data_IF_348829337710
#
_entry.id   IF_348829337710
#
_cell.length_a   1.000
_cell.length_b   1.000
_cell.length_c   1.000
_cell.angle_alpha   90.00
_cell.angle_beta   90.00
_cell.angle_gamma   90.00
#
_symmetry.space_group_name_H-M   'P 1'
#
loop_
_entity.id
_entity.type
_entity.pdbx_description
1 polymer ?
#
# COMPACT_ATOMS: atom_id res chain seq x y z
N UNK A 1 39.27 -11.61 19.29
CA UNK A 1 38.08 -11.37 19.82
C UNK A 1 37.05 -12.46 18.60
N UNK A 2 36.25 -12.89 19.56
CA UNK A 2 35.33 -14.20 19.00
C UNK A 2 34.05 -13.44 18.40
N UNK A 3 33.86 -14.02 17.55
CA UNK A 3 32.38 -14.24 16.98
C UNK A 3 31.00 -14.78 17.80
N UNK A 4 29.88 -14.40 18.40
CA UNK A 4 29.04 -15.24 19.23
C UNK A 4 29.08 -15.93 18.67
N UNK A 5 28.26 -17.03 18.48
CA UNK A 5 27.62 -18.41 18.16
C UNK A 5 26.83 -18.53 19.35
N UNK A 6 25.13 -18.88 19.14
CA UNK A 6 24.02 -19.21 19.64
C UNK A 6 24.14 -20.54 20.28
N UNK A 7 23.99 -20.71 21.28
CA UNK A 7 23.92 -22.15 22.12
C UNK A 7 22.24 -22.67 21.82
N UNK A 8 22.18 -24.17 21.96
CA UNK A 8 21.32 -24.29 21.65
C UNK A 8 19.34 -24.17 22.18
N UNK A 9 20.49 -23.97 23.52
CA UNK A 9 18.96 -23.43 24.58
C UNK A 9 18.93 -22.14 24.91
N UNK A 10 20.06 -21.47 23.99
CA UNK A 10 19.17 -19.73 23.81
C UNK A 10 18.51 -19.43 22.60
N UNK A 11 18.33 -20.56 21.91
CA UNK A 11 17.54 -20.32 20.53
C UNK A 11 15.86 -20.16 21.37
N UNK A 12 15.35 -18.90 21.35
CA UNK A 12 13.74 -18.83 21.46
C UNK A 12 13.24 -18.64 20.14
N UNK A 13 12.10 -19.64 19.67
CA UNK A 13 11.09 -19.41 18.74
C UNK A 13 10.26 -19.23 18.95
N UNK A 14 9.61 -17.97 18.27
CA UNK A 14 8.50 -17.19 18.33
C UNK A 14 7.53 -17.87 17.41
N UNK A 15 6.06 -17.70 17.16
CA UNK A 15 5.08 -18.51 16.24
C UNK A 15 4.34 -16.93 15.68
N UNK A 16 4.74 -17.01 14.37
CA UNK A 16 3.94 -15.79 13.24
C UNK A 16 2.75 -16.31 13.10
N UNK A 17 1.81 -15.49 12.62
CA UNK A 17 0.67 -15.76 11.78
C UNK A 17 0.55 -14.76 10.69
N UNK A 18 0.33 -15.22 9.58
CA UNK A 18 0.26 -14.99 8.27
C UNK A 18 -0.86 -14.81 7.40
N UNK A 19 -1.72 -13.67 7.36
CA UNK A 19 -3.14 -13.69 6.38
C UNK A 19 -2.64 -14.01 4.81
N UNK A 20 -2.52 -14.58 3.93
CA UNK A 20 -2.11 -14.74 2.36
C UNK A 20 -2.70 -14.55 1.33
N UNK A 21 -4.15 -13.45 1.82
CA UNK A 21 -5.22 -13.28 1.28
C UNK A 21 -4.91 -11.99 0.68
N UNK A 22 -4.74 -11.91 -0.85
CA UNK A 22 -4.56 -10.79 -1.55
C UNK A 22 -2.83 -10.85 -1.81
N UNK A 23 -2.26 -11.30 -1.20
CA UNK A 23 -0.71 -11.83 -0.89
C UNK A 23 -0.28 -11.55 -2.49
N UNK A 24 0.89 -11.42 -2.77
CA UNK A 24 1.52 -12.29 -4.36
C UNK A 24 2.34 -13.26 -3.44
N UNK A 25 2.46 -14.78 -3.69
CA UNK A 25 2.66 -15.85 -3.47
C UNK A 25 4.41 -15.47 -3.78
N UNK A 26 5.31 -15.20 -4.78
CA UNK A 26 6.39 -15.26 -4.38
C UNK A 26 6.99 -13.91 -3.68
N UNK A 27 6.41 -12.86 -3.20
CA UNK A 27 6.83 -12.16 -2.28
C UNK A 27 6.40 -12.69 -1.04
N UNK A 28 5.67 -13.16 -0.59
CA UNK A 28 4.93 -14.00 0.56
C UNK A 28 5.78 -14.92 0.76
N UNK A 29 6.17 -16.10 -0.03
CA UNK A 29 7.11 -16.65 0.29
C UNK A 29 8.68 -16.14 0.59
N UNK A 30 9.28 -15.57 -0.39
CA UNK A 30 10.68 -14.52 -0.10
C UNK A 30 10.88 -14.39 1.74
N UNK A 31 9.23 -13.65 2.04
CA UNK A 31 9.80 -13.08 3.22
C UNK A 31 9.02 -14.00 4.51
N UNK A 32 8.51 -15.00 4.18
CA UNK A 32 7.93 -16.39 5.07
C UNK A 32 9.34 -16.68 5.04
N UNK A 33 10.17 -17.13 4.11
CA UNK A 33 11.63 -18.09 3.84
C UNK A 33 12.67 -17.09 5.00
N UNK A 34 12.51 -16.06 4.98
CA UNK A 34 13.74 -14.70 5.73
C UNK A 34 13.39 -15.27 7.44
N UNK A 35 12.18 -15.38 7.83
CA UNK A 35 11.53 -15.51 8.94
C UNK A 35 11.88 -17.33 9.43
N UNK A 36 11.62 -18.34 8.20
CA UNK A 36 12.02 -19.67 8.98
C UNK A 36 13.79 -20.09 8.62
N UNK A 37 14.13 -18.95 8.23
CA UNK A 37 15.30 -19.49 8.49
C UNK A 37 16.44 -18.54 9.23
N UNK A 38 15.41 -17.64 10.22
CA UNK A 38 16.13 -16.73 11.56
C UNK A 38 17.16 -15.48 10.86
N UNK A 39 16.88 -14.98 9.57
CA UNK A 39 17.14 -13.76 9.58
C UNK A 39 16.91 -12.66 9.60
N UNK A 40 15.62 -12.66 10.10
CA UNK A 40 15.29 -11.63 10.93
C UNK A 40 15.69 -11.22 12.26
N UNK A 41 16.37 -12.05 12.85
CA UNK A 41 16.88 -12.23 14.25
C UNK A 41 18.62 -11.43 14.37
N UNK A 42 19.41 -10.74 14.76
CA UNK A 42 20.12 -10.79 15.14
C UNK A 42 21.13 -11.86 15.49
N UNK A 43 20.88 -13.06 16.17
CA UNK A 43 22.02 -14.22 16.40
C UNK A 43 21.54 -15.37 15.33
N UNK A 44 21.50 -14.77 14.01
CA UNK A 44 21.40 -15.32 12.44
C UNK A 44 22.55 -16.33 12.64
N UNK A 45 22.30 -17.47 12.78
CA UNK A 45 24.50 -18.13 12.35
C UNK A 45 23.71 -19.24 11.19
N UNK A 46 24.56 -19.64 10.47
CA UNK A 46 24.32 -20.42 9.24
C UNK A 46 24.29 -22.23 9.57
N UNK A 47 25.00 -22.22 10.30
CA UNK A 47 25.11 -24.15 10.97
C UNK A 47 24.27 -24.17 11.66
N UNK A 48 23.39 -23.43 12.28
CA UNK A 48 22.16 -23.48 13.36
C UNK A 48 20.73 -22.83 13.44
N UNK A 49 20.03 -23.86 13.37
CA UNK A 49 18.08 -23.37 12.84
C UNK A 49 17.90 -22.16 14.03
N UNK A 50 17.94 -21.28 14.19
CA UNK A 50 17.36 -20.22 14.83
C UNK A 50 16.42 -19.33 14.41
N UNK A 51 15.93 -20.47 13.47
CA UNK A 51 14.39 -19.03 12.74
C UNK A 51 12.99 -19.50 13.55
N UNK A 52 11.53 -18.89 13.09
CA UNK A 52 10.55 -19.02 13.86
C UNK A 52 9.51 -19.81 13.30
N UNK A 53 8.41 -19.88 13.92
CA UNK A 53 7.27 -20.85 13.37
C UNK A 53 6.66 -19.88 12.70
N UNK A 54 6.00 -20.35 11.32
CA UNK A 54 5.10 -19.74 10.72
C UNK A 54 3.99 -20.22 10.20
N UNK A 55 2.70 -19.87 10.54
CA UNK A 55 1.58 -20.05 10.14
C UNK A 55 0.62 -19.61 9.25
N UNK A 56 0.69 -20.25 7.67
CA UNK A 56 -0.12 -19.25 6.70
C UNK A 56 -1.78 -19.59 6.95
N UNK A 57 -2.19 -18.69 6.71
CA UNK A 57 -3.94 -18.66 6.40
C UNK A 57 -4.21 -18.24 5.54
N UNK A 58 -5.64 -18.61 4.71
CA UNK A 58 -6.04 -18.25 3.76
C UNK A 58 -5.12 -18.52 2.56
N UNK A 59 -4.66 -19.50 2.30
CA UNK A 59 -3.41 -20.10 1.25
C UNK A 59 -4.50 -20.11 -0.12
N UNK A 60 -5.94 -20.64 -0.28
CA UNK A 60 -5.79 -20.66 -1.50
C UNK A 60 -6.06 -18.74 -2.13
N UNK A 61 -6.25 -18.11 -1.53
CA UNK A 61 -6.72 -16.50 -1.52
C UNK A 61 -5.74 -16.11 -2.30
N UNK A 62 -4.18 -16.56 -2.20
CA UNK A 62 -3.04 -16.46 -2.82
C UNK A 62 -3.33 -15.74 -4.23
N UNK A 63 -2.27 -14.63 -4.66
CA UNK A 63 -2.42 -14.02 -6.01
C UNK A 63 -1.13 -14.98 -7.05
N UNK A 64 -1.47 -14.96 -8.26
CA UNK A 64 -0.37 -15.13 -9.11
C UNK A 64 -0.57 -14.08 -9.96
N UNK A 65 0.93 -13.17 -10.26
CA UNK A 65 0.53 -11.80 -11.20
C UNK A 65 0.81 -12.41 -12.62
N UNK A 66 0.01 -11.54 -13.38
CA UNK A 66 0.26 -12.01 -14.45
C UNK A 66 -0.73 -12.98 -15.43
N UNK A 67 0.05 -13.55 -16.31
CA UNK A 67 -0.28 -15.21 -17.22
C UNK A 67 0.20 -16.55 -16.53
N UNK A 68 0.73 -15.97 -15.88
CA UNK A 68 1.48 -17.03 -14.51
C UNK A 68 0.37 -18.69 -14.74
N UNK A 69 -0.70 -18.01 -14.28
CA UNK A 69 -1.53 -18.30 -13.89
C UNK A 69 -1.61 -19.90 -14.56
N UNK A 70 -2.12 -19.88 -15.89
CA UNK A 70 -2.24 -20.66 -17.28
C UNK A 70 -1.11 -20.68 -18.06
N UNK A 71 -0.36 -20.29 -17.85
CA UNK A 71 1.57 -20.83 -18.37
C UNK A 71 2.31 -21.04 -17.51
N UNK A 72 1.83 -21.01 -16.30
CA UNK A 72 3.42 -21.63 -15.70
C UNK A 72 3.03 -23.12 -15.53
N UNK A 73 3.73 -23.85 -15.77
CA UNK A 73 3.67 -25.65 -16.24
C UNK A 73 4.48 -25.99 -14.38
N UNK A 74 3.57 -26.68 -13.74
CA UNK A 74 4.62 -27.36 -12.92
C UNK A 74 5.19 -28.66 -13.35
N UNK A 75 5.91 -29.58 -12.92
CA UNK A 75 6.66 -31.05 -13.60
C UNK A 75 6.92 -31.62 -12.89
N UNK A 76 6.28 -32.92 -12.26
CA UNK A 76 7.01 -34.17 -11.91
C UNK A 76 6.99 -35.17 -12.48
N UNK A 77 7.96 -36.22 -11.84
CA UNK A 77 8.31 -37.19 -12.88
C UNK A 77 8.69 -38.79 -11.52
N UNK A 78 7.86 -39.29 -12.18
CA UNK A 78 7.41 -40.59 -11.38
C UNK A 78 8.59 -41.73 -10.70
N UNK A 79 9.94 -41.17 -11.82
CA UNK A 79 11.34 -42.16 -12.23
C UNK A 79 11.00 -43.65 -13.33
N UNK A 80 9.62 -43.62 -13.79
CA UNK A 80 9.72 -44.60 -15.00
C UNK A 80 9.60 -43.97 -16.20
N UNK A 81 9.89 -44.76 -17.23
CA UNK A 81 9.70 -44.11 -18.89
C UNK A 81 8.83 -43.72 -19.18
N UNK A 82 8.49 -42.48 -19.79
CA UNK A 82 7.06 -41.63 -19.93
C UNK A 82 6.30 -41.18 -18.40
N UNK A 83 6.64 -41.42 -17.36
CA UNK A 83 6.38 -40.48 -16.09
C UNK A 83 6.16 -39.33 -15.97
N UNK A 84 6.67 -38.58 -17.14
CA UNK A 84 6.21 -37.12 -16.50
C UNK A 84 5.25 -36.62 -16.30
N UNK A 85 4.44 -36.23 -15.44
CA UNK A 85 3.33 -35.59 -15.47
C UNK A 85 3.34 -33.60 -15.57
N UNK A 86 2.73 -33.11 -15.92
CA UNK A 86 2.34 -31.89 -16.06
C UNK A 86 0.92 -31.21 -15.38
N UNK A 87 1.23 -30.39 -14.93
CA UNK A 87 -0.15 -29.75 -14.10
C UNK A 87 -0.02 -27.98 -14.40
N UNK A 88 -0.94 -27.13 -14.52
CA UNK A 88 -1.08 -25.78 -14.64
C UNK A 88 -0.55 -25.36 -13.27
N UNK A 89 -0.03 -24.26 -13.06
CA UNK A 89 0.21 -23.73 -12.12
C UNK A 89 -1.04 -23.52 -11.32
N UNK A 90 -1.96 -22.73 -11.80
CA UNK A 90 -3.21 -22.23 -11.10
C UNK A 90 -4.26 -23.57 -10.79
N UNK A 91 -4.20 -24.56 -11.06
CA UNK A 91 -5.07 -26.03 -11.57
C UNK A 91 -4.51 -26.31 -9.96
N UNK A 92 -2.92 -26.29 -9.58
CA UNK A 92 -2.03 -26.63 -8.70
C UNK A 92 -2.76 -26.00 -7.31
N UNK A 93 -2.91 -24.77 -7.51
CA UNK A 93 -3.54 -23.83 -6.25
C UNK A 93 -4.99 -23.72 -5.96
N UNK A 94 -5.77 -24.08 -7.51
CA UNK A 94 -7.19 -24.63 -6.25
C UNK A 94 -7.14 -26.02 -6.24
N UNK A 95 -6.52 -27.36 -6.12
CA UNK A 95 -6.35 -27.90 -5.96
C UNK A 95 -5.73 -28.32 -4.46
N UNK A 96 -4.65 -27.84 -4.44
CA UNK A 96 -3.80 -28.29 -3.79
C UNK A 96 -3.05 -27.00 -2.92
N UNK A 97 -3.85 -25.73 -2.49
CA UNK A 97 -2.74 -24.10 -2.23
C UNK A 97 -1.98 -24.64 -1.28
N UNK A 98 -1.67 -25.64 -0.32
CA UNK A 98 -0.81 -26.39 0.49
C UNK A 98 0.46 -26.26 0.40
N UNK A 99 0.42 -27.19 -1.03
CA UNK A 99 1.43 -27.87 -1.77
C UNK A 99 1.93 -26.86 -2.59
N UNK A 100 1.37 -26.25 -3.22
CA UNK A 100 1.58 -24.69 -4.11
C UNK A 100 2.58 -24.12 -3.18
N UNK A 101 2.21 -23.57 -2.16
CA UNK A 101 3.00 -22.47 -0.91
C UNK A 101 4.25 -23.62 -0.18
N UNK A 102 4.25 -24.52 -0.08
CA UNK A 102 4.88 -25.00 0.62
C UNK A 102 5.98 -25.74 -0.61
N UNK A 103 5.78 -25.66 -1.84
CA UNK A 103 6.90 -25.61 -3.19
C UNK A 103 7.76 -24.64 -3.05
N UNK A 104 6.97 -23.44 -2.95
CA UNK A 104 7.60 -22.11 -3.21
C UNK A 104 8.59 -21.87 -1.98
N UNK A 105 7.52 -21.65 -1.16
CA UNK A 105 9.06 -21.61 0.45
C UNK A 105 9.98 -22.46 0.39
N UNK A 106 10.02 -24.18 -0.06
CA UNK A 106 10.77 -24.97 -0.03
C UNK A 106 11.83 -24.75 -1.23
N UNK A 107 11.35 -24.02 -2.09
CA UNK A 107 12.05 -23.64 -3.27
C UNK A 107 13.14 -22.85 -2.42
N UNK A 108 13.04 -21.53 -1.98
CA UNK A 108 13.97 -20.57 -1.06
C UNK A 108 15.07 -20.78 0.05
N UNK A 109 14.51 -22.22 0.81
CA UNK A 109 14.97 -22.96 1.60
C UNK A 109 16.74 -23.45 1.49
N UNK A 110 17.67 -23.73 2.17
CA UNK A 110 19.07 -24.26 1.84
C UNK A 110 18.38 -25.66 1.27
N UNK A 111 18.89 -26.48 0.39
CA UNK A 111 19.01 -27.68 -0.02
C UNK A 111 19.58 -28.62 0.53
N UNK A 112 19.70 -28.62 2.19
CA UNK A 112 20.48 -29.78 2.89
C UNK A 112 19.29 -30.09 4.13
N UNK A 113 20.00 -30.48 5.28
CA UNK A 113 19.29 -31.28 6.07
C UNK A 113 18.73 -30.96 7.11
N UNK A 114 19.35 -29.19 6.90
CA UNK A 114 18.99 -28.38 7.99
C UNK A 114 17.94 -27.42 7.46
N UNK A 115 17.41 -27.06 5.80
CA UNK A 115 16.87 -26.48 5.41
C UNK A 115 15.33 -27.59 5.37
N UNK A 116 15.71 -28.84 5.24
CA UNK A 116 14.14 -29.82 5.54
C UNK A 116 13.71 -30.12 7.06
N UNK A 117 14.53 -29.34 8.08
CA UNK A 117 14.26 -29.20 9.42
C UNK A 117 13.55 -27.91 9.47
N UNK A 118 13.96 -26.66 8.61
CA UNK A 118 13.66 -25.70 8.95
C UNK A 118 11.74 -25.97 8.07
N UNK A 119 12.10 -26.44 6.53
CA UNK A 119 10.36 -26.44 6.03
C UNK A 119 9.61 -27.31 7.57
N UNK A 120 9.69 -27.93 8.30
CA UNK A 120 8.60 -28.57 9.60
C UNK A 120 8.50 -27.52 10.18
N UNK A 121 8.68 -26.24 10.44
CA UNK A 121 8.18 -25.27 11.17
C UNK A 121 6.97 -24.65 10.33
N UNK A 122 7.03 -24.45 8.71
CA UNK A 122 6.06 -24.07 8.22
C UNK A 122 4.44 -24.83 8.27
N UNK A 123 3.79 -24.45 8.58
CA UNK A 123 1.68 -24.66 8.50
C UNK A 123 1.29 -23.87 8.09
N UNK A 124 0.58 -24.28 7.01
CA UNK A 124 -0.37 -23.86 6.09
C UNK A 124 -1.75 -24.67 5.93
N UNK A 125 -3.03 -23.72 5.88
CA UNK A 125 -3.62 -23.91 6.50
C UNK A 125 -4.56 -22.99 4.20
N UNK A 126 -5.50 -23.78 4.35
CA UNK A 126 -6.04 -23.64 3.21
C UNK A 126 -7.38 -22.00 3.94
N UNK A 127 -8.15 -22.68 4.78
CA UNK A 127 -9.12 -21.48 5.56
C UNK A 127 -8.49 -20.47 6.31
N UNK A 128 -9.45 -20.11 7.43
CA UNK A 128 -8.51 -18.74 8.00
C UNK A 128 -8.28 -19.42 9.51
N UNK A 129 -8.94 -20.48 9.83
CA UNK A 129 -8.08 -20.99 11.27
C UNK A 129 -7.28 -22.07 10.85
N UNK A 130 -6.59 -21.90 12.19
CA UNK A 130 -6.00 -23.01 12.68
C UNK A 130 -5.69 -23.60 13.83
N UNK A 131 -4.96 -24.23 14.38
CA UNK A 131 -5.15 -25.28 15.56
C UNK A 131 -4.53 -24.62 16.03
N UNK A 132 -3.58 -23.90 16.24
CA UNK A 132 -2.47 -23.72 16.84
C UNK A 132 -2.46 -22.09 18.12
N UNK A 133 -3.50 -22.16 18.06
CA UNK A 133 -3.70 -20.80 19.41
C UNK A 133 -3.06 -20.63 20.90
N UNK A 134 -3.24 -22.14 21.28
CA UNK A 134 -2.32 -22.66 22.65
C UNK A 134 -0.93 -22.19 22.45
N UNK A 135 -0.04 -21.97 21.17
CA UNK A 135 1.00 -21.43 21.05
C UNK A 135 1.37 -19.41 20.95
N UNK A 136 -0.02 -18.66 21.13
CA UNK A 136 -0.22 -17.16 20.92
C UNK A 136 0.59 -16.90 19.71
N UNK A 137 0.37 -16.98 18.52
CA UNK A 137 1.29 -16.51 17.14
C UNK A 137 1.23 -15.15 17.41
N UNK A 138 1.83 -14.84 16.93
CA UNK A 138 2.11 -13.30 16.72
C UNK A 138 1.68 -13.05 15.09
N UNK A 139 0.29 -12.03 14.51
CA UNK A 139 0.38 -11.75 13.83
C UNK A 139 1.39 -10.51 12.99
N UNK A 140 1.93 -10.88 11.24
CA UNK A 140 3.08 -10.50 10.60
C UNK A 140 2.28 -9.96 9.83
N UNK A 141 2.24 -8.72 9.55
CA UNK A 141 1.64 -8.28 8.85
C UNK A 141 2.85 -7.87 7.01
N UNK A 142 2.23 -8.14 6.23
CA UNK A 142 3.16 -7.84 4.91
C UNK A 142 2.82 -7.00 3.88
N UNK A 143 2.67 -5.51 4.22
CA UNK A 143 2.29 -4.99 3.24
C UNK A 143 2.71 -4.81 2.26
N UNK A 144 4.26 -4.88 1.82
CA UNK A 144 4.70 -4.58 1.04
C UNK A 144 4.96 -5.50 -0.23
N UNK A 145 3.82 -6.88 -0.18
CA UNK A 145 3.63 -7.84 -1.08
C UNK A 145 2.16 -8.13 -1.49
N UNK A 146 1.80 -7.65 -0.85
CA UNK A 146 0.31 -7.36 -1.55
C UNK A 146 0.22 -6.74 -2.81
N UNK A 147 -0.88 -7.44 -4.09
CA UNK A 147 -1.05 -6.98 -5.12
C UNK A 147 -0.89 -5.67 -5.56
N UNK A 148 0.33 -4.72 -5.77
CA UNK A 148 0.18 -3.51 -5.71
C UNK A 148 -0.86 -2.72 -7.32
N UNK A 149 -2.44 -2.92 -6.80
CA UNK A 149 -2.93 -2.17 -7.64
C UNK A 149 -2.84 -0.50 -8.00
N UNK A 150 -3.54 0.37 -8.67
CA UNK A 150 -2.71 1.64 -8.84
C UNK A 150 -3.19 2.49 -6.74
N UNK A 151 -2.05 2.60 -6.50
CA UNK A 151 -2.00 3.04 -5.12
C UNK A 151 -3.38 3.79 -4.49
N UNK A 152 -4.33 3.43 -4.26
CA UNK A 152 -5.10 4.23 -3.39
C UNK A 152 -4.37 4.77 -1.94
N UNK A 153 -3.97 5.98 -2.36
CA UNK A 153 -3.65 6.78 -1.55
C UNK A 153 -4.97 6.89 -0.20
N UNK A 154 -4.41 6.24 1.05
CA UNK A 154 -5.19 6.39 2.23
C UNK A 154 -5.30 7.83 2.59
N UNK A 155 -6.55 8.79 2.65
CA UNK A 155 -6.26 9.84 2.95
C UNK A 155 -5.44 9.90 4.47
N UNK A 156 -4.34 10.91 3.71
CA UNK A 156 -3.47 11.62 5.37
C UNK A 156 -4.70 12.04 6.55
N UNK A 157 -4.99 10.93 7.23
CA UNK A 157 -5.65 11.85 8.93
C UNK A 157 -5.07 12.92 9.48
N UNK A 158 -4.65 13.84 9.18
CA UNK A 158 -4.31 15.03 9.52
C UNK A 158 -4.57 14.61 10.99
N UNK A 159 -3.17 14.48 11.45
CA UNK A 159 -3.11 14.39 13.21
C UNK A 159 -3.34 15.86 13.32
N UNK A 160 -4.30 15.94 13.78
CA UNK A 160 -4.64 17.77 14.75
C UNK A 160 -3.68 17.29 16.07
N UNK A 161 -2.88 17.97 16.15
CA UNK A 161 -1.85 18.08 17.51
C UNK A 161 -2.84 18.91 18.15
N UNK A 162 -3.53 18.66 19.29
CA UNK A 162 -3.88 19.61 19.96
C UNK A 162 -2.90 20.13 20.55
N UNK A 163 -2.95 21.78 20.37
CA UNK A 163 -2.16 22.52 21.38
C UNK A 163 -3.16 22.61 22.85
N UNK A 164 -2.66 22.22 23.50
CA UNK A 164 -3.36 22.75 24.98
C UNK A 164 -2.90 24.31 24.77
N UNK A 165 -3.80 25.24 25.01
CA UNK A 165 -3.70 26.63 25.71
C UNK A 165 -4.92 26.22 27.01
N UNK A 166 -4.17 26.86 27.87
CA UNK A 166 -5.41 26.89 29.50
C UNK A 166 -5.69 28.24 29.00
N UNK A 167 -6.96 29.03 29.63
CA UNK A 167 -7.10 30.15 30.23
C UNK A 167 -7.16 31.30 30.12
N UNK A 168 -8.42 32.03 31.23
CA UNK A 168 -9.31 33.43 31.49
C UNK A 168 -10.04 34.14 30.43
N UNK A 169 -10.74 34.26 30.92
CA UNK A 169 -11.69 35.50 31.09
C UNK A 169 -12.41 36.75 29.83
N UNK A 170 -13.11 37.52 29.63
CA UNK A 170 -14.65 37.20 29.99
C UNK A 170 -15.51 37.84 29.56
N UNK A 171 -16.92 37.85 29.52
CA UNK A 171 -18.15 38.65 29.48
C UNK A 171 -17.70 39.54 27.94
N UNK A 172 -19.07 39.79 26.84
CA UNK A 172 -20.92 39.90 27.42
C UNK A 172 -21.16 40.45 26.16
N UNK A 173 -22.50 40.45 26.52
CA UNK A 173 -23.65 41.07 25.40
C UNK A 173 -24.10 40.85 23.80
N UNK A 174 -25.51 40.39 23.97
CA UNK A 174 -26.61 40.45 23.53
C UNK A 174 -26.90 41.05 21.95
N UNK A 175 -27.88 40.61 21.24
CA UNK A 175 -29.30 41.30 20.84
C UNK A 175 -28.82 41.03 18.88
N UNK A 176 -30.10 40.35 18.67
CA UNK A 176 -31.55 39.83 18.12
C UNK A 176 -31.25 40.40 16.56
N UNK A 177 -31.89 39.39 15.46
CA UNK A 177 -32.35 39.61 14.36
C UNK A 177 -32.48 40.68 13.14
N UNK A 178 -32.20 40.03 11.80
CA UNK A 178 -33.26 40.27 10.68
C UNK A 178 -32.76 39.53 9.54
N UNK A 179 -33.71 39.17 8.54
CA UNK A 179 -33.71 39.70 7.65
C UNK A 179 -32.87 40.54 6.40
N UNK A 180 -33.15 40.73 4.92
CA UNK A 180 -32.91 41.53 4.52
C UNK A 180 -31.44 41.47 3.14
N UNK A 181 -32.05 41.38 1.93
CA UNK A 181 -30.97 41.12 0.56
C UNK A 181 -30.70 42.97 0.52
N UNK A 182 -29.70 43.04 -0.04
CA UNK A 182 -29.52 43.81 -1.17
C UNK A 182 -27.86 44.22 -1.63
N UNK A 183 -27.35 43.80 -2.67
CA UNK A 183 -26.40 44.21 -3.71
C UNK A 183 -25.01 44.57 -3.47
N UNK A 184 -24.30 43.75 -3.87
CA UNK A 184 -22.87 44.29 -4.80
C UNK A 184 -21.96 45.93 -4.19
N UNK A 185 -21.12 45.27 -3.59
CA UNK A 185 -19.64 46.12 -3.48
C UNK A 185 -18.32 45.08 -3.56
N UNK A 186 -17.54 45.31 -4.95
CA UNK A 186 -16.04 44.01 -4.85
C UNK A 186 -15.23 44.21 -4.18
N UNK A 187 -14.97 42.90 -3.22
CA UNK A 187 -13.89 43.09 -2.77
C UNK A 187 -13.82 41.28 -2.52
N UNK A 188 -12.88 40.52 -3.14
CA UNK A 188 -12.80 39.19 -2.93
C UNK A 188 -13.62 38.25 -3.47
N UNK A 189 -13.47 37.86 -4.78
CA UNK A 189 -14.34 37.04 -5.32
C UNK A 189 -13.43 36.16 -5.50
N UNK A 190 -13.85 35.06 -5.12
CA UNK A 190 -13.17 33.78 -5.28
C UNK A 190 -13.10 33.00 -6.54
N UNK A 191 -11.36 32.32 -6.61
CA UNK A 191 -11.79 31.42 -7.90
C UNK A 191 -12.69 30.68 -8.10
N UNK A 192 -13.58 30.41 -6.95
CA UNK A 192 -14.64 28.98 -7.08
C UNK A 192 -16.19 29.70 -7.49
N UNK A 193 -15.95 30.95 -8.05
CA UNK A 193 -16.94 31.36 -8.76
C UNK A 193 -17.15 31.72 -9.94
N UNK A 194 -15.51 31.09 -10.70
CA UNK A 194 -15.77 30.91 -12.14
C UNK A 194 -16.39 29.47 -12.92
N UNK A 195 -16.39 28.89 -11.81
CA UNK A 195 -17.00 27.39 -12.24
C UNK A 195 -15.70 26.73 -12.74
N UNK A 196 -14.91 26.61 -12.28
CA UNK A 196 -13.47 25.91 -12.80
C UNK A 196 -13.18 24.76 -12.29
N UNK A 197 -13.18 23.48 -12.52
CA UNK A 197 -12.41 22.48 -11.95
C UNK A 197 -11.90 22.37 -10.60
N UNK A 198 -12.42 21.78 -9.56
CA UNK A 198 -10.81 22.08 -8.66
C UNK A 198 -9.41 21.43 -8.90
N UNK A 199 -8.99 21.05 -9.37
CA UNK A 199 -8.21 20.58 -10.32
C UNK A 199 -7.34 21.64 -10.62
N UNK A 200 -7.72 22.56 -11.70
CA UNK A 200 -7.57 23.66 -12.00
C UNK A 200 -7.31 24.82 -10.95
N UNK A 201 -8.13 25.14 -9.87
CA UNK A 201 -8.29 25.91 -9.34
C UNK A 201 -6.84 25.54 -8.42
N UNK A 202 -6.81 24.42 -7.64
CA UNK A 202 -5.53 24.10 -6.81
C UNK A 202 -3.97 24.06 -7.87
N UNK A 203 -4.35 24.11 -8.95
CA UNK A 203 -3.01 24.15 -9.95
C UNK A 203 -3.17 25.65 -9.82
N UNK A 204 -3.38 26.71 -10.05
CA UNK A 204 -4.10 27.82 -10.03
C UNK A 204 -3.04 28.98 -9.03
N UNK A 205 -3.69 28.13 -7.89
CA UNK A 205 -3.20 28.35 -6.47
C UNK A 205 -1.47 28.03 -6.05
N UNK A 206 -1.35 26.60 -6.62
CA UNK A 206 0.31 26.56 -6.72
C UNK A 206 1.12 27.51 -7.50
N UNK A 207 -0.18 27.70 -8.46
CA UNK A 207 0.93 28.89 -9.45
C UNK A 207 0.94 30.48 -8.42
N UNK A 208 0.62 30.87 -7.02
CA UNK A 208 0.25 31.78 -6.68
C UNK A 208 -1.07 32.28 -7.61
N UNK A 209 -1.67 32.12 -7.56
CA UNK A 209 -2.92 32.90 -8.35
C UNK A 209 -3.72 32.65 -7.45
N UNK A 210 -4.38 32.70 -6.78
CA UNK A 210 -5.26 32.91 -5.38
C UNK A 210 -6.85 33.80 -5.84
N UNK A 211 -6.74 34.70 -6.52
CA UNK A 211 -7.92 35.32 -6.76
C UNK A 211 -8.36 36.34 -8.07
N UNK A 212 -9.40 36.21 -8.54
CA UNK A 212 -9.76 36.59 -9.41
C UNK A 212 -8.83 37.34 -10.42
N UNK A 213 -8.75 38.67 -9.44
CA UNK A 213 -8.47 40.00 -9.96
C UNK A 213 -6.68 39.58 -10.33
N UNK A 214 -5.82 38.69 -9.61
CA UNK A 214 -4.56 38.30 -9.98
C UNK A 214 -4.65 37.34 -11.26
N UNK A 215 -5.44 36.70 -11.36
CA UNK A 215 -5.62 35.97 -12.69
C UNK A 215 -5.76 36.76 -14.10
N UNK A 216 -6.63 38.07 -13.79
CA UNK A 216 -7.32 38.82 -14.70
C UNK A 216 -5.99 39.74 -15.47
N UNK A 217 -5.03 39.52 -14.26
CA UNK A 217 -3.75 40.38 -14.63
C UNK A 217 -2.11 40.18 -15.13
N UNK A 218 -2.49 38.63 -15.41
CA UNK A 218 -1.36 37.86 -16.36
C UNK A 218 -1.85 37.38 -17.76
N UNK A 219 -0.76 37.19 -17.90
CA UNK A 219 -0.86 36.85 -19.71
C UNK A 219 -1.05 35.73 -20.40
N UNK A 220 -1.82 35.08 -21.05
CA UNK A 220 -1.68 33.59 -21.33
C UNK A 220 -0.27 32.76 -21.49
N UNK A 221 0.43 33.42 -22.02
CA UNK A 221 2.10 32.65 -21.27
C UNK A 221 2.27 32.50 -20.26
N UNK A 222 1.54 33.70 -19.16
CA UNK A 222 2.30 33.18 -18.28
C UNK A 222 1.51 32.45 -17.24
N UNK A 223 0.52 31.83 -17.62
CA UNK A 223 -0.78 30.56 -17.37
C UNK A 223 -0.27 29.82 -17.04
N UNK A 224 0.21 29.67 -18.80
CA UNK A 224 0.69 27.98 -19.67
C UNK A 224 2.00 28.03 -18.90
N UNK A 225 2.91 28.70 -18.12
CA UNK A 225 3.99 28.74 -17.46
C UNK A 225 3.66 27.97 -15.80
N UNK A 226 2.62 27.91 -15.70
CA UNK A 226 2.45 27.38 -13.86
C UNK A 226 2.12 25.04 -14.74
N UNK A 227 3.09 25.06 -13.60
CA UNK A 227 3.21 22.96 -13.45
C UNK A 227 1.45 22.95 -13.55
N UNK A 228 1.69 21.98 -14.63
CA UNK A 228 0.51 20.71 -14.61
C UNK A 228 -0.84 21.96 -15.28
N UNK A 229 -1.08 23.22 -15.42
CA UNK A 229 -1.93 23.70 -16.38
C UNK A 229 -1.13 23.49 -17.95
N UNK A 230 -1.89 23.00 -18.99
CA UNK A 230 -1.86 22.48 -20.26
C UNK A 230 -2.77 23.57 -20.84
N UNK A 231 -2.88 23.27 -22.60
CA UNK A 231 -3.18 24.55 -23.12
C UNK A 231 -4.74 24.09 -23.39
N UNK A 232 -4.95 23.00 -23.13
CA UNK A 232 -6.74 23.04 -22.83
C UNK A 232 -7.41 23.05 -21.82
N UNK A 233 -6.52 23.24 -20.14
CA UNK A 233 -6.78 23.81 -19.09
C UNK A 233 -7.41 25.34 -19.17
N UNK A 234 -6.45 26.13 -20.25
CA UNK A 234 -6.13 27.72 -20.43
C UNK A 234 -7.32 27.85 -21.30
N UNK A 235 -7.46 27.25 -22.33
CA UNK A 235 -9.33 27.56 -23.10
C UNK A 235 -10.22 27.41 -21.72
N UNK A 236 -10.31 26.19 -21.47
CA UNK A 236 -11.17 26.11 -20.22
C UNK A 236 -11.08 27.50 -19.56
N UNK A 237 -10.00 27.98 -18.93
CA UNK A 237 -10.23 29.54 -18.13
C UNK A 237 -11.22 30.35 -18.76
N UNK A 238 -10.09 30.63 -20.23
CA UNK A 238 -10.36 31.83 -20.94
C UNK A 238 -11.84 31.96 -21.18
N UNK A 239 -12.58 30.44 -21.13
CA UNK A 239 -13.86 30.56 -21.45
C UNK A 239 -15.06 30.60 -20.17
N UNK A 240 -14.06 30.18 -19.11
CA UNK A 240 -14.94 30.73 -17.71
C UNK A 240 -14.95 32.09 -17.22
N UNK A 241 -13.48 32.55 -17.66
CA UNK A 241 -13.51 34.28 -17.98
C UNK A 241 -14.26 35.46 -18.43
N UNK A 242 -14.53 34.94 -19.68
CA UNK A 242 -15.66 35.79 -20.36
C UNK A 242 -16.69 35.32 -20.19
N UNK A 243 -17.31 33.52 -19.71
CA UNK A 243 -18.39 33.79 -19.55
C UNK A 243 -19.51 35.03 -17.91
N UNK A 244 -17.93 34.98 -17.08
CA UNK A 244 -18.15 36.02 -16.19
C UNK A 244 -17.91 37.43 -16.67
N UNK A 245 -17.86 38.09 -17.60
CA UNK A 245 -16.94 39.16 -18.26
C UNK A 245 -16.04 39.91 -18.32
N UNK A 246 -15.05 38.56 -17.79
CA UNK A 246 -13.43 38.87 -17.91
C UNK A 246 -12.59 38.48 -18.63
N UNK A 247 -11.29 38.99 -19.40
CA UNK A 247 -10.59 38.53 -20.14
C UNK A 247 -9.04 38.91 -19.33
N UNK A 248 -8.31 37.90 -19.78
CA UNK A 248 -7.22 37.89 -19.28
C UNK A 248 -6.55 39.31 -20.10
N UNK A 249 -5.57 39.76 -19.44
CA UNK A 249 -4.25 40.44 -20.40
C UNK A 249 -3.90 40.55 -21.16
N UNK A 250 -4.33 41.24 -22.29
CA UNK A 250 -3.23 40.86 -24.00
C UNK A 250 -2.05 41.60 -23.96
N UNK A 251 -1.19 40.40 -24.79
CA UNK A 251 -0.04 41.09 -24.43
C UNK A 251 0.43 42.20 -26.03
#
# INVERSE_FOLDING_TARGET
MSTYTPKKGDIQRAWHVVDADGLILGRLASEVAKILRGKHKPIFTPHQDTGDHVVIVNADKVVLSGSKKTEKAVYSHSGYPGGLKTKMYGDLLTDRPEEALRKTIGGMLPKNSLGRQMLTKLKIYRGESHPHDAQKPQQLELEHTRLRGPKEIKPIEAQTTEVKVSDSQEESVDTSNSDGEERKTSEGASLQDLGLTDVIINNLAAGGIETIEELVSKTNEDVLGIPKIGPKAVEQIINALKDNGFTLKEI
#
